data_IF_701787406228
#
_entry.id   IF_701787406228
#
_cell.length_a   1.000
_cell.length_b   1.000
_cell.length_c   1.000
_cell.angle_alpha   90.00
_cell.angle_beta   90.00
_cell.angle_gamma   90.00
#
_symmetry.space_group_name_H-M   'P 1'
#
loop_
_entity.id
_entity.type
_entity.pdbx_description
1 polymer ?
#
# COMPACT_ATOMS: atom_id res chain seq x y z
N UNK A 1 13.80 -7.11 19.41
CA UNK A 1 14.14 -6.30 18.44
C UNK A 1 12.57 -7.23 17.67
N UNK A 2 11.94 -6.76 18.32
CA UNK A 2 10.55 -7.48 17.76
C UNK A 2 9.88 -6.76 16.23
N UNK A 3 10.39 -5.54 15.50
CA UNK A 3 9.83 -5.37 14.53
C UNK A 3 9.94 -6.48 13.38
N UNK A 4 10.66 -7.27 13.22
CA UNK A 4 10.59 -8.18 11.75
C UNK A 4 8.82 -8.82 11.61
N UNK A 5 8.32 -9.12 12.91
CA UNK A 5 6.88 -9.74 13.10
C UNK A 5 5.81 -8.33 12.66
N UNK A 6 5.97 -7.40 12.83
CA UNK A 6 5.64 -6.05 12.75
C UNK A 6 5.53 -6.04 11.29
N UNK A 7 6.99 -6.07 10.91
CA UNK A 7 7.30 -6.01 9.69
C UNK A 7 6.40 -6.88 8.43
N UNK A 8 6.81 -7.94 8.67
CA UNK A 8 5.82 -9.26 8.00
C UNK A 8 4.24 -9.14 7.80
N UNK A 9 3.46 -8.56 8.95
CA UNK A 9 2.50 -8.24 8.73
C UNK A 9 2.21 -6.90 7.83
N UNK A 10 3.36 -5.72 7.89
CA UNK A 10 2.58 -4.64 7.18
C UNK A 10 2.59 -5.21 5.67
N UNK A 11 3.96 -6.05 5.33
CA UNK A 11 4.13 -6.84 3.93
C UNK A 11 3.15 -7.71 3.57
N UNK A 12 2.62 -8.23 4.25
CA UNK A 12 1.01 -9.06 4.16
C UNK A 12 0.50 -8.20 3.43
N UNK A 13 -0.21 -7.06 4.68
CA UNK A 13 -1.35 -6.10 4.39
C UNK A 13 -1.22 -5.34 2.49
N UNK A 14 0.10 -4.73 2.68
CA UNK A 14 0.34 -4.38 1.31
C UNK A 14 0.33 -5.48 0.23
N UNK A 15 0.37 -6.57 -0.13
CA UNK A 15 0.92 -7.39 -1.10
C UNK A 15 -0.77 -7.40 -0.98
N UNK A 16 -1.60 -7.79 -0.10
CA UNK A 16 -3.50 -7.88 -0.08
C UNK A 16 -3.42 -6.32 -0.64
N UNK A 17 -3.45 -5.71 -0.75
CA UNK A 17 -3.81 -4.57 -1.26
C UNK A 17 -3.28 -4.35 -2.74
N UNK A 18 -2.60 -4.95 -3.04
CA UNK A 18 -1.63 -4.42 -4.54
C UNK A 18 -2.73 -5.83 -5.05
N UNK A 19 -2.85 -7.37 -4.94
CA UNK A 19 -3.64 -8.09 -5.44
C UNK A 19 -4.98 -7.40 -5.68
N UNK A 20 -5.87 -6.79 -4.78
CA UNK A 20 -6.64 -6.10 -5.03
C UNK A 20 -6.87 -4.85 -6.19
N UNK A 21 -5.54 -3.78 -5.80
CA UNK A 21 -5.55 -3.17 -6.79
C UNK A 21 -4.84 -4.12 -8.32
N UNK A 22 -4.34 -4.80 -8.35
CA UNK A 22 -3.99 -5.19 -9.75
C UNK A 22 -4.81 -5.79 -10.41
N UNK A 23 -6.10 -6.69 -9.98
CA UNK A 23 -7.36 -7.01 -10.46
C UNK A 23 -8.23 -6.29 -10.75
N UNK A 24 -8.24 -4.94 -9.87
CA UNK A 24 -9.22 -3.71 -10.43
C UNK A 24 -8.87 -3.18 -11.70
N UNK A 25 -7.14 -2.92 -11.77
CA UNK A 25 -6.26 -2.28 -13.09
C UNK A 25 -7.02 -3.19 -13.79
N UNK A 26 -6.49 -4.21 -14.10
CA UNK A 26 -7.15 -5.24 -14.93
C UNK A 26 -8.45 -5.52 -15.12
N UNK A 27 -9.49 -5.08 -14.74
CA UNK A 27 -10.85 -5.16 -15.29
C UNK A 27 -11.23 -3.73 -15.68
N UNK A 28 -10.98 -2.86 -15.39
CA UNK A 28 -11.19 -1.60 -15.31
C UNK A 28 -10.22 -1.11 -16.61
N UNK A 29 -9.12 -1.45 -17.06
CA UNK A 29 -8.19 -0.91 -18.31
C UNK A 29 -7.86 -1.25 -19.13
N UNK A 30 -8.80 -2.71 -19.59
CA UNK A 30 -8.76 -3.77 -20.28
C UNK A 30 -9.39 -3.50 -21.73
N UNK A 31 -9.03 -3.67 -22.84
CA UNK A 31 -9.80 -2.89 -24.41
C UNK A 31 -11.14 -3.70 -24.69
N UNK A 32 -11.74 -4.40 -23.26
CA UNK A 32 -12.73 -5.38 -23.76
C UNK A 32 -12.93 -5.87 -24.94
N UNK A 33 -12.21 -5.94 -26.18
CA UNK A 33 -12.62 -6.24 -27.63
C UNK A 33 -12.48 -7.97 -27.23
N UNK A 34 -13.75 -8.05 -28.38
CA UNK A 34 -13.70 -9.64 -28.68
C UNK A 34 -12.54 -10.55 -29.23
N UNK A 35 -12.43 -11.45 -28.48
CA UNK A 35 -11.52 -12.61 -29.13
C UNK A 35 -11.36 -13.31 -30.45
N UNK A 36 -12.71 -12.99 -31.26
CA UNK A 36 -12.95 -13.31 -32.36
C UNK A 36 -13.73 -12.05 -33.31
N UNK A 37 -13.40 -11.65 -34.25
CA UNK A 37 -13.59 -10.79 -34.70
C UNK A 37 -15.05 -10.65 -35.43
N UNK A 38 -15.86 -10.00 -35.30
CA UNK A 38 -17.08 -10.47 -35.82
C UNK A 38 -17.31 -10.11 -37.39
N UNK A 39 -17.94 -11.45 -37.61
CA UNK A 39 -18.17 -11.47 -38.97
C UNK A 39 -18.99 -10.33 -39.88
N UNK A 40 -19.95 -9.70 -39.16
CA UNK A 40 -20.45 -8.33 -39.19
C UNK A 40 -20.12 -7.42 -38.42
N UNK A 41 -19.72 -5.97 -39.24
CA UNK A 41 -19.03 -4.68 -37.95
C UNK A 41 -20.06 -3.89 -37.23
N UNK A 42 -21.73 -4.44 -37.85
CA UNK A 42 -22.56 -4.10 -36.51
C UNK A 42 -23.00 -4.97 -35.53
N UNK A 43 -21.85 -5.92 -35.53
CA UNK A 43 -22.66 -7.11 -34.28
C UNK A 43 -22.01 -6.63 -32.69
N UNK A 44 -21.26 -5.69 -32.59
CA UNK A 44 -20.45 -5.02 -31.42
C UNK A 44 -22.06 -4.56 -30.45
N UNK A 45 -22.29 -5.87 -29.60
CA UNK A 45 -23.01 -5.23 -28.48
C UNK A 45 -22.82 -4.27 -27.47
N UNK A 46 -23.79 -3.17 -27.71
CA UNK A 46 -23.45 -2.04 -26.96
C UNK A 46 -23.64 -1.98 -25.38
N UNK A 47 -21.79 -2.19 -25.31
CA UNK A 47 -21.64 -2.20 -24.19
C UNK A 47 -21.92 -1.22 -22.98
N UNK A 48 -22.78 0.05 -23.06
CA UNK A 48 -23.26 1.23 -22.87
C UNK A 48 -24.63 0.64 -22.28
N UNK A 49 -25.71 -0.43 -23.01
CA UNK A 49 -26.36 -0.78 -22.25
C UNK A 49 -26.55 -2.12 -21.08
N UNK A 50 -25.03 -2.61 -20.68
CA UNK A 50 -25.20 -3.68 -19.89
C UNK A 50 -25.19 -3.21 -18.65
N UNK A 51 -26.30 -3.09 -17.87
CA UNK A 51 -26.21 -2.76 -16.17
C UNK A 51 -25.27 -3.55 -15.50
N UNK A 52 -23.76 -3.00 -15.45
CA UNK A 52 -23.17 -3.65 -14.45
C UNK A 52 -23.64 -3.74 -13.05
N UNK A 53 -23.37 -4.23 -12.34
CA UNK A 53 -23.74 -4.64 -10.43
C UNK A 53 -23.13 -3.32 -9.98
N UNK A 54 -24.21 -3.10 -9.52
CA UNK A 54 -24.31 -1.85 -9.11
C UNK A 54 -23.35 -1.55 -7.60
N UNK A 55 -22.27 -0.95 -7.45
CA UNK A 55 -21.45 -1.04 -6.92
C UNK A 55 -22.00 -0.43 -5.21
N UNK A 56 -23.04 -0.06 -5.19
CA UNK A 56 -23.67 1.04 -4.03
C UNK A 56 -23.75 0.12 -2.61
N UNK A 57 -23.10 0.34 -1.19
CA UNK A 57 -23.30 -0.10 -0.52
C UNK A 57 -24.88 -0.29 0.38
N UNK A 58 -25.45 -1.10 0.91
CA UNK A 58 -26.84 -1.82 1.02
C UNK A 58 -27.44 -0.05 2.00
N UNK A 59 -28.18 0.94 1.40
CA UNK A 59 -29.08 1.62 1.90
C UNK A 59 -29.92 1.30 2.66
N UNK A 60 -30.58 1.64 3.99
CA UNK A 60 -31.58 1.15 4.81
C UNK A 60 -32.92 1.16 3.80
N UNK A 61 -34.08 -0.05 3.43
CA UNK A 61 -35.03 -0.11 2.79
C UNK A 61 -36.22 1.51 2.93
N UNK A 62 -36.16 1.85 3.82
CA UNK A 62 -37.00 3.55 4.77
C UNK A 62 -36.66 4.53 3.23
N UNK A 63 -35.08 4.32 2.68
CA UNK A 63 -35.01 5.66 1.64
C UNK A 63 -35.61 5.48 0.22
N UNK A 64 -35.68 4.01 -0.14
CA UNK A 64 -36.26 3.66 -1.53
C UNK A 64 -37.65 3.97 -1.97
N UNK A 65 -38.47 4.29 -0.93
CA UNK A 65 -40.28 4.51 -1.11
C UNK A 65 -40.01 5.73 -1.86
N UNK A 66 -39.42 6.78 -1.56
CA UNK A 66 -39.50 8.38 -1.80
C UNK A 66 -39.51 8.51 -3.49
N UNK A 67 -38.82 8.19 -4.26
CA UNK A 67 -38.43 8.35 -5.63
C UNK A 67 -39.17 7.66 -6.36
N UNK A 68 -40.28 6.60 -6.15
CA UNK A 68 -40.95 6.09 -7.19
C UNK A 68 -42.54 6.79 -7.54
N UNK A 69 -42.73 7.97 -7.02
CA UNK A 69 -44.35 8.20 -6.95
C UNK A 69 -44.89 9.49 -8.30
N UNK A 70 -43.39 10.09 -9.39
CA UNK A 70 -43.94 10.64 -10.21
C UNK A 70 -43.73 10.85 -11.54
N UNK A 71 -44.31 9.68 -12.18
CA UNK A 71 -44.26 9.55 -13.98
C UNK A 71 -45.66 8.93 -13.91
N UNK A 72 -46.67 9.61 -14.69
CA UNK A 72 -47.80 8.93 -15.41
C UNK A 72 -48.45 10.12 -16.15
N UNK A 73 -49.33 9.64 -17.44
CA UNK A 73 -49.95 11.03 -18.33
C UNK A 73 -48.87 11.77 -19.19
N UNK A 74 -49.24 12.26 -20.53
CA UNK A 74 -50.21 11.88 -21.28
C UNK A 74 -49.86 12.41 -22.83
N UNK A 75 -50.56 11.88 -24.06
CA UNK A 75 -50.18 12.21 -25.58
C UNK A 75 -51.18 13.35 -26.23
N UNK A 76 -51.19 14.03 -26.95
CA UNK A 76 -50.45 14.29 -28.24
C UNK A 76 -50.86 15.43 -28.73
N UNK A 77 -49.93 16.04 -30.07
CA UNK A 77 -50.03 16.53 -31.39
C UNK A 77 -48.29 17.13 -31.97
N UNK A 78 -48.52 17.98 -33.00
CA UNK A 78 -48.68 17.65 -34.36
C UNK A 78 -47.69 17.52 -35.25
N UNK A 79 -48.60 18.23 -36.70
CA UNK A 79 -47.70 18.63 -37.89
C UNK A 79 -48.43 20.20 -38.89
N UNK A 80 -47.79 20.44 -39.98
CA UNK A 80 -46.88 20.09 -40.68
C UNK A 80 -46.02 20.72 -41.34
N UNK A 81 -44.94 20.03 -41.51
CA UNK A 81 -44.30 20.53 -42.74
C UNK A 81 -43.10 21.60 -43.28
N UNK A 82 -42.37 21.69 -43.78
CA UNK A 82 -41.74 22.16 -44.90
C UNK A 82 -40.07 21.48 -45.29
N UNK A 83 -39.71 21.62 -46.61
CA UNK A 83 -38.55 21.47 -46.65
C UNK A 83 -37.30 22.24 -46.86
N UNK A 84 -35.80 21.33 -47.03
CA UNK A 84 -34.44 22.18 -47.24
C UNK A 84 -33.38 21.14 -46.92
N UNK A 85 -32.63 20.64 -47.98
CA UNK A 85 -31.72 19.84 -48.25
C UNK A 85 -30.35 20.27 -48.97
N UNK A 86 -29.29 20.02 -48.56
CA UNK A 86 -27.89 19.74 -48.88
C UNK A 86 -26.67 19.31 -47.68
N UNK A 87 -26.28 17.92 -48.06
CA UNK A 87 -24.92 17.68 -48.67
C UNK A 87 -23.70 18.09 -48.27
N UNK A 88 -23.02 16.73 -47.91
CA UNK A 88 -21.10 16.71 -47.54
C UNK A 88 -20.63 17.17 -48.38
N UNK A 89 -18.95 17.02 -48.67
CA UNK A 89 -18.10 16.51 -47.13
C UNK A 89 -16.80 17.22 -47.70
N UNK A 90 -16.17 17.02 -45.90
CA UNK A 90 -14.56 16.89 -46.01
C UNK A 90 -13.55 17.99 -45.99
N UNK A 91 -12.47 17.81 -45.70
CA UNK A 91 -11.66 16.77 -45.17
C UNK A 91 -10.87 17.12 -43.66
N UNK A 92 -9.97 16.51 -43.66
CA UNK A 92 -9.00 16.12 -42.32
C UNK A 92 -7.30 16.96 -43.07
N UNK A 93 -6.81 18.29 -42.16
CA UNK A 93 -5.12 17.23 -41.90
C UNK A 93 -5.15 17.65 -40.92
N UNK A 94 -3.76 16.21 -40.37
CA UNK A 94 -2.60 16.19 -39.90
C UNK A 94 -2.10 16.98 -38.40
N UNK A 95 -2.38 16.20 -37.44
CA UNK A 95 -1.61 15.68 -36.32
C UNK A 95 -0.77 17.18 -35.84
N UNK A 96 -1.04 17.59 -34.60
CA UNK A 96 0.29 17.86 -33.47
C UNK A 96 -0.31 17.19 -32.54
N UNK A 97 0.42 16.95 -31.34
CA UNK A 97 2.05 16.70 -30.94
C UNK A 97 2.24 17.05 -29.64
N UNK A 98 1.72 16.32 -28.69
CA UNK A 98 1.96 15.62 -27.25
C UNK A 98 1.18 16.51 -26.52
N UNK A 99 0.66 15.45 -25.38
CA UNK A 99 -0.11 16.19 -24.49
C UNK A 99 -0.55 15.50 -23.53
N UNK A 100 0.99 15.49 -22.09
CA UNK A 100 0.23 14.59 -20.60
C UNK A 100 -0.65 15.49 -20.02
N UNK A 101 -1.78 15.45 -20.25
CA UNK A 101 -3.12 16.06 -19.41
C UNK A 101 -3.38 15.13 -18.32
N UNK A 102 -3.10 15.56 -16.93
CA UNK A 102 -3.73 14.97 -16.31
C UNK A 102 -4.91 15.52 -16.22
N UNK A 103 -6.28 14.54 -16.42
CA UNK A 103 -7.40 14.83 -16.07
C UNK A 103 -7.64 14.53 -14.46
N UNK A 104 -7.69 15.81 -13.81
CA UNK A 104 -8.46 15.82 -12.43
C UNK A 104 -10.30 15.78 -12.64
N UNK A 105 -10.81 14.90 -12.58
CA UNK A 105 -12.34 14.95 -11.98
C UNK A 105 -13.04 14.90 -13.34
N UNK A 106 -13.35 13.83 -14.19
CA UNK A 106 -14.59 13.04 -14.35
C UNK A 106 -15.26 12.34 -13.19
N UNK A 107 -16.03 12.64 -12.96
CA UNK A 107 -16.35 12.02 -11.79
C UNK A 107 -17.51 11.10 -11.75
N UNK A 108 -17.23 10.12 -12.22
CA UNK A 108 -18.40 8.94 -11.96
C UNK A 108 -18.44 7.82 -13.48
N UNK A 109 -17.48 8.48 -14.39
CA UNK A 109 -17.26 8.02 -15.93
C UNK A 109 -16.04 6.64 -15.48
N UNK A 110 -16.00 5.69 -16.33
CA UNK A 110 -14.94 4.36 -16.17
C UNK A 110 -14.00 5.02 -16.81
N UNK A 111 -12.80 4.93 -16.64
CA UNK A 111 -11.43 5.58 -17.20
C UNK A 111 -10.99 5.23 -18.86
N UNK A 112 -10.71 5.65 -19.52
CA UNK A 112 -11.02 4.80 -21.02
C UNK A 112 -9.67 3.93 -21.07
N UNK A 113 -9.87 2.75 -21.59
CA UNK A 113 -9.18 1.51 -21.57
C UNK A 113 -8.15 2.17 -21.90
N UNK A 114 -7.00 1.22 -21.97
CA UNK A 114 -5.46 1.77 -22.03
C UNK A 114 -4.73 0.85 -23.94
N UNK A 115 -3.86 1.28 -24.41
CA UNK A 115 -3.54 0.85 -25.20
C UNK A 115 -2.99 -0.61 -25.50
N UNK A 116 -3.06 -1.84 -25.77
CA UNK A 116 -2.61 -2.79 -25.87
C UNK A 116 -1.62 -3.09 -25.42
N UNK A 117 -0.43 -2.21 -26.16
CA UNK A 117 0.80 -2.17 -25.41
C UNK A 117 1.03 -1.60 -24.10
N UNK A 118 0.59 -0.36 -23.54
CA UNK A 118 0.44 -0.08 -22.40
C UNK A 118 -0.07 -0.47 -21.06
N UNK A 119 -1.12 -1.36 -21.53
CA UNK A 119 -1.84 -2.34 -20.60
C UNK A 119 -0.57 -3.47 -20.26
N UNK A 120 0.21 -4.30 -21.40
CA UNK A 120 1.01 -5.44 -21.26
C UNK A 120 1.84 -4.83 -20.84
N UNK A 121 2.55 -4.06 -20.88
CA UNK A 121 3.76 -3.20 -20.13
C UNK A 121 3.24 -3.31 -18.40
N UNK A 122 2.31 -2.93 -18.53
CA UNK A 122 1.97 -2.44 -16.92
C UNK A 122 1.40 -3.81 -15.52
N UNK A 123 0.64 -4.73 -16.57
CA UNK A 123 0.59 -5.90 -16.31
C UNK A 123 1.69 -6.98 -15.86
N UNK A 124 3.33 -6.51 -16.94
CA UNK A 124 3.75 -6.88 -16.58
C UNK A 124 5.41 -6.50 -15.45
N UNK A 125 4.75 -4.74 -15.28
CA UNK A 125 5.53 -4.24 -13.78
C UNK A 125 4.92 -4.70 -12.88
N UNK A 126 3.46 -4.68 -12.76
CA UNK A 126 2.71 -5.01 -11.50
C UNK A 126 3.13 -6.51 -11.49
N UNK A 127 2.95 -7.67 -11.86
CA UNK A 127 3.62 -9.03 -12.11
C UNK A 127 5.05 -8.72 -11.09
N UNK A 128 5.79 -8.36 -11.76
CA UNK A 128 7.12 -8.10 -11.23
C UNK A 128 7.07 -7.21 -10.00
N UNK A 129 6.80 -6.65 -9.12
CA UNK A 129 6.27 -5.89 -8.27
C UNK A 129 5.62 -7.19 -7.10
N UNK A 130 4.89 -8.08 -7.63
CA UNK A 130 4.13 -8.87 -6.44
C UNK A 130 5.27 -9.77 -7.00
N UNK A 131 6.24 -10.30 -7.28
CA UNK A 131 7.08 -11.22 -7.38
C UNK A 131 7.95 -11.17 -6.40
N UNK A 132 8.08 -9.65 -6.43
CA UNK A 132 9.49 -9.12 -5.22
C UNK A 132 9.16 -9.09 -4.04
N UNK A 133 7.90 -8.37 -4.26
CA UNK A 133 7.08 -8.56 -2.69
C UNK A 133 7.32 -10.09 -2.07
N UNK A 134 6.54 -10.69 -2.58
CA UNK A 134 7.07 -12.70 -2.18
C UNK A 134 8.02 -12.69 -1.90
N UNK A 135 9.26 -12.04 -2.66
CA UNK A 135 11.13 -12.57 -2.37
C UNK A 135 11.10 -12.07 -0.97
N UNK A 136 10.38 -10.68 -1.30
CA UNK A 136 10.86 -10.00 0.37
C UNK A 136 10.07 -10.67 1.57
N UNK A 137 9.12 -10.90 1.24
CA UNK A 137 8.34 -11.95 2.27
C UNK A 137 8.92 -13.06 2.97
N UNK A 138 9.51 -13.77 1.93
CA UNK A 138 10.11 -15.35 1.69
C UNK A 138 11.66 -14.96 2.67
N UNK A 139 12.31 -13.98 2.12
CA UNK A 139 13.51 -13.20 3.21
C UNK A 139 13.35 -12.81 4.84
N UNK A 140 12.01 -12.25 4.74
CA UNK A 140 11.93 -11.95 6.08
C UNK A 140 11.50 -13.28 7.13
N UNK A 141 10.88 -14.11 6.70
CA UNK A 141 10.35 -15.24 7.23
C UNK A 141 11.60 -16.31 7.38
N UNK A 142 12.78 -16.29 6.46
CA UNK A 142 14.02 -16.79 6.58
C UNK A 142 15.06 -16.12 7.52
N UNK A 143 14.47 -14.79 8.13
CA UNK A 143 15.52 -14.10 9.28
C UNK A 143 14.62 -14.22 10.53
N UNK A 144 13.45 -14.38 10.78
CA UNK A 144 13.06 -14.34 11.53
C UNK A 144 13.27 -15.02 13.20
N UNK A 145 13.97 -14.18 14.06
CA UNK A 145 14.85 -14.80 15.01
C UNK A 145 14.20 -15.71 16.15
N UNK A 146 14.62 -16.84 16.13
CA UNK A 146 14.27 -17.79 16.71
C UNK A 146 13.02 -18.91 16.14
N UNK A 147 12.62 -18.90 14.65
CA UNK A 147 12.38 -19.77 13.85
C UNK A 147 13.18 -21.06 13.90
N UNK A 148 12.81 -22.46 13.88
CA UNK A 148 13.57 -24.07 13.92
C UNK A 148 14.27 -24.36 15.30
N UNK A 149 13.78 -23.44 16.56
CA UNK A 149 14.40 -23.43 17.75
C UNK A 149 13.46 -24.34 18.25
N UNK A 150 13.22 -25.06 19.48
CA UNK A 150 11.78 -25.68 20.61
C UNK A 150 12.03 -24.29 21.20
N UNK A 151 10.91 -24.44 21.77
CA UNK A 151 10.02 -23.57 22.64
C UNK A 151 11.40 -23.80 24.34
N UNK A 152 11.49 -25.37 24.30
CA UNK A 152 12.27 -25.71 26.07
C UNK A 152 14.12 -25.65 25.25
N UNK A 153 14.63 -25.58 24.04
CA UNK A 153 15.79 -24.77 24.16
C UNK A 153 15.70 -23.36 23.95
N UNK A 154 15.20 -22.63 23.64
CA UNK A 154 14.76 -21.48 23.95
C UNK A 154 14.64 -20.50 25.33
N UNK A 155 13.68 -21.58 25.91
CA UNK A 155 13.74 -21.63 27.50
C UNK A 155 15.29 -21.93 28.24
N UNK A 156 15.84 -23.16 27.95
CA UNK A 156 16.73 -23.23 28.50
C UNK A 156 18.07 -22.24 27.98
N UNK A 157 17.93 -21.51 27.08
CA UNK A 157 18.83 -20.89 26.78
C UNK A 157 18.57 -19.06 27.48
N UNK A 158 17.07 -19.16 27.95
CA UNK A 158 16.97 -18.00 28.50
C UNK A 158 17.96 -17.56 29.91
N UNK A 159 17.43 -19.33 30.67
CA UNK A 159 18.24 -19.53 31.87
C UNK A 159 19.46 -19.52 32.32
N UNK A 160 20.10 -19.90 31.00
CA UNK A 160 21.28 -19.58 30.74
C UNK A 160 22.02 -18.37 30.83
N UNK A 161 21.65 -17.26 30.14
CA UNK A 161 21.72 -16.17 30.16
C UNK A 161 21.77 -15.33 31.40
N UNK A 162 20.67 -15.69 31.84
CA UNK A 162 19.90 -14.96 33.12
C UNK A 162 20.95 -15.45 34.22
N UNK A 163 22.14 -16.73 34.05
CA UNK A 163 23.15 -17.17 34.83
C UNK A 163 23.89 -16.15 34.53
N UNK A 164 24.32 -16.47 33.17
CA UNK A 164 25.56 -15.25 32.72
C UNK A 164 25.25 -13.81 33.06
N UNK A 165 24.25 -13.25 33.47
CA UNK A 165 23.88 -12.03 33.40
C UNK A 165 24.07 -11.66 34.99
N UNK A 166 23.97 -12.42 35.68
CA UNK A 166 23.90 -12.13 37.24
C UNK A 166 25.47 -12.73 37.55
N UNK A 167 26.03 -13.25 36.83
CA UNK A 167 27.92 -13.14 36.97
C UNK A 167 28.50 -12.21 36.74
N UNK A 168 27.60 -11.47 35.50
CA UNK A 168 28.38 -10.28 35.51
C UNK A 168 27.99 -8.96 36.01
N UNK A 169 27.06 -9.18 36.19
CA UNK A 169 26.41 -7.62 37.38
C UNK A 169 27.22 -8.07 39.03
N UNK A 170 27.90 -8.92 39.62
CA UNK A 170 28.25 -9.48 40.92
C UNK A 170 29.47 -8.99 40.53
N UNK A 171 30.13 -9.15 39.34
CA UNK A 171 31.84 -8.73 38.86
C UNK A 171 31.58 -7.01 38.83
N UNK A 172 30.50 -6.33 38.55
CA UNK A 172 30.51 -5.00 37.91
C UNK A 172 30.45 -4.56 39.42
N UNK A 173 29.39 -5.02 39.99
CA UNK A 173 29.29 -4.46 41.70
C UNK A 173 30.70 -4.66 42.93
N UNK A 174 31.37 -5.71 42.17
CA UNK A 174 32.98 -5.57 42.66
C UNK A 174 33.78 -4.48 42.20
N UNK A 175 34.22 -4.45 41.00
CA UNK A 175 34.38 -3.61 40.48
C UNK A 175 34.04 -2.01 40.67
N UNK A 176 32.75 -1.76 41.23
CA UNK A 176 32.30 -0.24 41.54
C UNK A 176 32.60 -0.20 42.85
N UNK A 177 32.81 -1.22 43.72
CA UNK A 177 33.32 -1.21 45.26
C UNK A 177 34.98 -1.12 45.13
N UNK A 178 35.58 -1.90 44.26
CA UNK A 178 36.71 -1.08 44.55
C UNK A 178 37.23 0.54 43.79
N UNK A 179 36.67 0.85 42.55
CA UNK A 179 36.90 1.93 42.30
C UNK A 179 36.13 3.15 43.41
N UNK A 180 35.32 2.95 44.22
CA UNK A 180 34.64 3.39 44.98
C UNK A 180 35.94 3.87 45.88
N UNK A 181 36.48 2.72 46.72
CA UNK A 181 37.88 2.22 47.34
C UNK A 181 38.88 3.39 46.73
N UNK A 182 39.17 3.48 45.42
CA UNK A 182 40.54 4.06 45.51
C UNK A 182 40.20 5.44 45.03
N UNK A 183 38.98 5.84 44.64
CA UNK A 183 38.44 7.52 44.84
C UNK A 183 38.28 7.77 46.05
N UNK A 184 38.32 7.12 46.91
CA UNK A 184 38.37 7.88 48.62
C UNK A 184 39.95 8.15 48.83
N UNK A 185 40.48 6.98 48.28
CA UNK A 185 42.25 7.18 48.52
C UNK A 185 42.99 8.27 47.72
N UNK A 186 42.19 8.56 46.30
CA UNK A 186 42.99 9.65 45.53
C UNK A 186 42.23 10.57 46.59
N UNK A 187 40.84 11.18 46.65
CA UNK A 187 40.33 12.13 47.63
C UNK A 187 41.37 12.56 48.62
N UNK A 188 41.68 11.59 49.46
CA UNK A 188 42.26 11.75 50.38
C UNK A 188 43.99 12.38 50.53
N UNK A 189 44.62 12.01 49.75
CA UNK A 189 45.51 12.28 48.61
C UNK A 189 45.75 13.73 48.43
N UNK A 190 44.59 14.54 47.49
CA UNK A 190 43.98 15.14 46.85
C UNK A 190 43.91 16.52 48.09
N UNK A 191 43.05 15.95 49.00
CA UNK A 191 42.98 17.04 50.64
C UNK A 191 44.04 16.82 50.95
N UNK A 192 44.68 16.25 51.02
CA UNK A 192 46.21 16.42 51.37
C UNK A 192 47.05 17.15 51.00
N UNK A 193 47.39 17.16 49.92
CA UNK A 193 48.38 18.20 48.92
C UNK A 193 47.58 19.46 48.75
N UNK A 194 46.43 19.62 49.08
CA UNK A 194 45.33 21.11 49.05
C UNK A 194 45.68 21.69 50.72
N UNK A 195 45.36 20.70 51.61
CA UNK A 195 45.76 21.14 52.67
C UNK A 195 47.39 21.79 52.57
N UNK A 196 47.90 20.85 52.26
CA UNK A 196 50.11 21.35 52.15
C UNK A 196 50.20 22.44 51.60
N UNK A 197 49.19 22.64 50.38
CA UNK A 197 49.62 23.89 49.59
C UNK A 197 49.02 25.11 50.30
N UNK A 198 47.55 25.30 51.13
CA UNK A 198 47.37 26.24 51.49
C UNK A 198 47.30 26.18 52.90
N UNK A 199 47.51 25.44 53.35
CA UNK A 199 47.91 25.50 55.02
C UNK A 199 49.24 25.52 55.53
N UNK A 200 50.14 26.55 54.73
CA UNK A 200 50.81 27.15 55.80
C UNK A 200 50.84 27.83 56.90
N UNK A 201 51.38 27.50 58.35
CA UNK A 201 50.93 28.28 59.64
C UNK A 201 51.50 30.04 59.02
N UNK A 202 50.22 30.22 59.80
CA UNK A 202 50.91 31.56 60.53
C UNK A 202 50.62 31.43 62.11
#
# INVERSE_FOLDING_TARGET
MADILTQLQTCLDQLATQFYATIGYLTTYHDNSPATPPQNPTSAPALAKIQKNSTNPPIPASAAAILNSSTSQASPSGGPGVTGAATTPGPNPSNIGGEGAGAMGEEGLPPRPDSPRTFAARQRELARDLVIKEQQIEYLISVLPGIGSSEAEQEKRIRELEGELRGVEEERQRRVKELRALRKRVERVLGAVDNGIYGGPK
#
